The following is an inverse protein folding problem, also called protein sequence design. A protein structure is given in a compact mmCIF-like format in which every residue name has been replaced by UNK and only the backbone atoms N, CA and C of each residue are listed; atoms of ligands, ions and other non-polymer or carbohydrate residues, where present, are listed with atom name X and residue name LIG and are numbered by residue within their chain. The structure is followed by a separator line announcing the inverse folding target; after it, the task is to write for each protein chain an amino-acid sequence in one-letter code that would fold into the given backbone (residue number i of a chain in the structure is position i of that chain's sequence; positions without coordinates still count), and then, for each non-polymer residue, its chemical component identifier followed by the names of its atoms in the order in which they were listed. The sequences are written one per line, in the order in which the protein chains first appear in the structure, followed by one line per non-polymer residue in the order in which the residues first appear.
data_IF_089088785891
#
_entry.id   IF_089088785891
#
_cell.length_a   1.000
_cell.length_b   1.000
_cell.length_c   1.000
_cell.angle_alpha   90.00
_cell.angle_beta   90.00
_cell.angle_gamma   90.00
#
_symmetry.space_group_name_H-M   'P 1'
#
loop_
_entity.id
_entity.type
_entity.pdbx_description
1 polymer ?
#
# COMPACT_ATOMS: atom_id res chain seq x y z
N UNK A 1 -12.41 -3.19 19.74
CA UNK A 1 -11.00 -2.93 19.90
C UNK A 1 -9.80 -3.95 19.69
N UNK A 2 -9.48 -3.92 18.71
CA UNK A 2 -8.69 -5.13 18.32
C UNK A 2 -7.58 -5.10 19.84
N UNK A 3 -7.17 -6.42 19.89
CA UNK A 3 -6.02 -6.85 20.52
C UNK A 3 -4.61 -5.57 20.54
N UNK A 4 -3.86 -5.80 20.91
CA UNK A 4 -2.86 -3.97 20.85
C UNK A 4 -1.65 -5.56 20.92
N UNK A 5 -1.06 -5.94 19.50
CA UNK A 5 0.00 -6.69 18.93
C UNK A 5 1.27 -7.45 19.88
N UNK A 6 1.92 -7.79 20.31
CA UNK A 6 3.19 -8.20 21.41
C UNK A 6 4.23 -7.70 20.59
N UNK A 7 4.42 -7.06 19.83
CA UNK A 7 5.91 -6.90 18.92
C UNK A 7 5.13 -5.22 17.86
N UNK A 8 5.87 -3.99 18.37
CA UNK A 8 5.71 -3.27 17.73
C UNK A 8 6.29 -3.47 16.17
N UNK A 9 7.14 -4.27 16.05
CA UNK A 9 8.20 -4.92 14.73
C UNK A 9 7.84 -5.91 14.82
N UNK A 10 7.31 -5.78 13.39
CA UNK A 10 6.47 -7.20 12.50
C UNK A 10 7.77 -8.00 11.96
N UNK A 11 8.70 -6.84 10.86
CA UNK A 11 9.78 -7.53 10.21
C UNK A 11 10.84 -5.98 10.26
N UNK A 12 12.28 -7.07 10.58
CA UNK A 12 13.26 -6.12 10.38
C UNK A 12 14.27 -6.77 9.29
N UNK A 13 14.25 -6.43 8.44
CA UNK A 13 15.31 -6.70 6.85
C UNK A 13 16.27 -6.08 6.49
N UNK A 14 17.29 -6.78 6.42
CA UNK A 14 18.44 -6.08 5.44
C UNK A 14 18.59 -6.78 3.87
N UNK A 15 18.11 -6.34 2.75
CA UNK A 15 18.16 -6.66 1.52
C UNK A 15 19.61 -6.83 1.26
N UNK A 16 19.53 -8.09 0.75
CA UNK A 16 21.11 -8.77 0.18
C UNK A 16 21.76 -8.59 -1.14
N UNK A 17 20.47 -7.56 -2.08
CA UNK A 17 20.88 -6.87 -3.78
C UNK A 17 20.80 -8.07 -5.03
N UNK A 18 20.25 -9.56 -4.13
CA UNK A 18 20.49 -10.26 -4.89
C UNK A 18 18.85 -11.42 -4.87
N UNK A 19 18.01 -10.08 -4.33
CA UNK A 19 16.29 -10.78 -4.05
C UNK A 19 16.26 -11.30 -2.73
N UNK A 20 17.48 -11.71 -1.73
CA UNK A 20 17.18 -12.35 -0.54
C UNK A 20 17.50 -10.99 0.56
N UNK A 21 17.39 -11.59 1.61
CA UNK A 21 16.85 -10.75 2.76
C UNK A 21 17.68 -11.00 4.00
N UNK A 22 17.98 -10.49 4.83
CA UNK A 22 19.01 -11.26 6.37
C UNK A 22 18.01 -10.07 7.17
N UNK A 23 17.23 -11.33 8.19
CA UNK A 23 16.42 -10.80 9.64
C UNK A 23 17.27 -9.72 10.54
N UNK A 24 17.40 -8.89 10.82
CA UNK A 24 17.98 -7.62 11.71
C UNK A 24 17.43 -8.32 13.06
N UNK A 25 18.11 -7.58 14.03
CA UNK A 25 17.91 -7.24 15.80
C UNK A 25 17.67 -6.50 15.83
N UNK A 26 16.33 -5.79 16.70
CA UNK A 26 16.11 -4.61 16.65
C UNK A 26 17.24 -3.47 17.39
N UNK A 27 18.18 -4.06 17.82
CA UNK A 27 19.59 -3.00 18.30
C UNK A 27 20.25 -2.45 17.07
N UNK A 28 20.32 -3.29 16.10
CA UNK A 28 21.05 -3.15 14.63
C UNK A 28 20.35 -2.41 14.09
N UNK A 29 19.45 -1.96 14.00
CA UNK A 29 18.46 -0.89 12.87
C UNK A 29 18.86 0.09 12.95
N UNK A 30 18.99 0.63 13.97
CA UNK A 30 19.70 2.63 13.80
C UNK A 30 21.34 2.42 12.92
N UNK A 31 21.74 1.72 13.61
CA UNK A 31 23.31 1.44 12.96
C UNK A 31 23.42 1.24 11.60
N UNK A 32 22.43 0.02 10.96
CA UNK A 32 22.53 0.05 9.43
C UNK A 32 22.02 1.10 8.74
N UNK A 33 20.59 1.63 8.85
CA UNK A 33 20.49 3.04 8.50
C UNK A 33 20.93 4.04 8.85
N UNK A 34 22.21 4.27 9.32
CA UNK A 34 22.83 5.10 9.36
C UNK A 34 24.44 4.63 8.83
N UNK A 35 24.48 3.34 8.50
CA UNK A 35 25.91 3.09 7.90
C UNK A 35 25.18 3.20 5.97
N UNK A 36 23.89 3.91 5.72
CA UNK A 36 23.47 2.88 4.00
C UNK A 36 23.13 2.08 3.82
N UNK A 37 22.94 0.97 4.64
CA UNK A 37 22.67 -0.10 4.15
C UNK A 37 21.42 -0.64 3.54
N UNK A 38 20.77 -1.26 2.65
CA UNK A 38 19.39 -1.68 2.11
C UNK A 38 18.25 -1.96 3.39
N UNK A 39 18.31 -1.21 4.66
CA UNK A 39 17.03 -1.64 5.29
C UNK A 39 15.50 -1.42 5.31
N UNK A 40 15.07 -2.90 5.42
CA UNK A 40 13.46 -2.59 5.32
C UNK A 40 13.16 -2.69 6.98
N UNK A 41 12.38 -1.83 7.52
CA UNK A 41 11.45 -2.29 8.89
C UNK A 41 9.92 -1.88 8.48
N UNK A 42 9.22 -3.16 9.03
CA UNK A 42 7.56 -3.12 9.07
C UNK A 42 7.38 -3.11 10.17
N UNK A 43 6.51 -2.27 10.73
CA UNK A 43 5.84 -1.76 12.31
C UNK A 43 4.16 -1.92 12.24
N UNK A 44 3.89 -2.17 13.86
CA UNK A 44 2.55 -2.73 13.70
C UNK A 44 1.89 -0.65 14.42
N UNK A 45 1.42 0.15 13.54
CA UNK A 45 0.54 1.37 14.00
C UNK A 45 -0.05 1.72 15.28
N UNK A 46 -0.47 0.50 15.66
CA UNK A 46 -1.39 0.44 16.88
C UNK A 46 -0.55 0.11 18.08
N UNK A 47 0.57 -0.02 17.92
CA UNK A 47 1.41 -0.31 18.66
C UNK A 47 1.81 1.18 20.08
N UNK A 48 1.70 1.08 21.28
CA UNK A 48 2.02 2.42 21.84
C UNK A 48 3.44 2.45 21.43
N UNK A 49 4.23 1.35 21.71
CA UNK A 49 6.05 2.04 21.09
C UNK A 49 6.24 2.59 20.20
N UNK A 50 5.12 2.22 19.19
CA UNK A 50 5.36 2.86 17.85
C UNK A 50 6.42 4.02 17.35
N UNK A 51 5.02 5.24 18.00
CA UNK A 51 5.69 6.45 17.85
C UNK A 51 7.12 6.94 18.60
N UNK A 52 7.24 6.48 19.98
CA UNK A 52 8.63 6.66 20.31
C UNK A 52 9.47 6.06 19.32
N UNK A 53 9.45 4.81 19.19
CA UNK A 53 10.41 3.99 18.52
C UNK A 53 11.01 4.99 16.91
N UNK A 54 9.71 5.55 16.39
CA UNK A 54 9.97 6.88 15.25
C UNK A 54 10.70 7.50 15.30
N UNK A 55 10.57 8.30 16.60
CA UNK A 55 11.19 9.60 16.88
C UNK A 55 12.65 9.59 17.02
N UNK A 56 12.78 8.45 17.71
CA UNK A 56 14.20 7.77 19.11
C UNK A 56 14.91 7.47 17.03
N UNK A 57 14.55 6.58 16.12
CA UNK A 57 15.05 5.99 14.81
C UNK A 57 15.28 6.85 13.61
N UNK A 58 14.26 7.73 13.55
CA UNK A 58 13.92 8.39 12.26
C UNK A 58 14.08 10.06 12.77
N UNK A 59 15.43 10.49 13.08
CA UNK A 59 14.92 11.96 13.41
C UNK A 59 15.18 13.08 12.57
N UNK A 60 14.24 12.62 11.08
CA UNK A 60 13.63 13.29 9.82
C UNK A 60 12.55 13.31 10.13
N UNK A 61 11.86 12.58 10.96
CA UNK A 61 10.37 12.60 11.29
C UNK A 61 9.95 13.99 12.38
N UNK A 62 9.39 14.60 11.94
CA UNK A 62 8.70 15.66 13.14
C UNK A 62 7.40 14.89 13.89
N UNK A 63 6.84 15.60 14.77
CA UNK A 63 5.94 14.96 15.79
C UNK A 63 4.85 15.15 14.65
N UNK A 64 4.07 15.41 13.31
CA UNK A 64 3.25 16.02 12.48
C UNK A 64 3.46 14.74 11.68
N UNK A 65 4.60 14.47 11.26
CA UNK A 65 4.82 13.16 10.62
C UNK A 65 4.67 11.85 11.05
N UNK A 66 5.20 11.80 11.97
CA UNK A 66 5.04 10.66 13.29
C UNK A 66 3.58 10.53 13.23
N UNK A 67 2.71 11.42 13.93
CA UNK A 67 1.15 11.53 14.06
C UNK A 67 0.64 11.21 13.04
N UNK A 68 0.77 11.24 11.52
CA UNK A 68 0.61 10.96 10.37
C UNK A 68 0.75 9.43 9.99
N UNK A 69 1.27 9.07 10.17
CA UNK A 69 2.02 7.46 10.36
C UNK A 69 1.38 6.64 11.01
N UNK A 70 1.09 7.01 12.17
CA UNK A 70 0.66 6.26 12.81
C UNK A 70 -1.51 6.29 13.11
N UNK A 71 -1.85 7.69 12.13
CA UNK A 71 -3.15 8.28 12.43
C UNK A 71 -4.26 6.87 11.75
N UNK A 72 -5.36 7.11 12.56
CA UNK A 72 -6.35 5.73 12.42
C UNK A 72 -6.91 5.29 10.70
N UNK A 73 -6.99 6.70 10.10
CA UNK A 73 -7.39 7.16 9.06
C UNK A 73 -6.39 7.79 8.52
N UNK A 74 -5.98 7.44 7.22
CA UNK A 74 -5.31 8.61 6.03
C UNK A 74 -5.90 8.20 4.66
N UNK A 75 -5.25 9.04 4.18
CA UNK A 75 -5.81 8.81 2.30
C UNK A 75 -4.61 8.85 1.92
N UNK A 76 -4.69 8.17 1.00
CA UNK A 76 -3.28 7.74 -0.20
C UNK A 76 -2.85 9.32 -0.58
N UNK A 77 -1.25 9.24 -0.66
CA UNK A 77 -0.74 10.51 -0.79
C UNK A 77 0.36 10.35 -1.02
N UNK A 78 1.60 11.43 -1.35
CA UNK A 78 2.69 11.17 -1.66
C UNK A 78 3.31 12.77 -1.02
N UNK A 79 4.13 12.75 -0.40
CA UNK A 79 4.84 13.90 0.42
C UNK A 79 5.97 13.78 0.33
N UNK A 80 6.78 15.15 -0.53
CA UNK A 80 8.50 14.75 -0.21
C UNK A 80 8.84 15.77 0.97
N UNK A 81 9.66 15.06 2.25
CA UNK A 81 10.16 15.88 3.08
C UNK A 81 11.39 15.70 2.89
N UNK A 82 12.62 16.45 3.23
CA UNK A 82 13.69 16.81 3.01
C UNK A 82 13.83 15.37 1.68
N UNK A 83 15.00 14.80 2.39
CA UNK A 83 15.42 13.54 1.32
C UNK A 83 14.68 12.23 1.30
N UNK A 84 14.01 12.47 1.99
CA UNK A 84 12.51 11.33 2.20
C UNK A 84 11.03 11.41 1.53
N UNK A 85 10.12 10.73 1.18
CA UNK A 85 8.73 10.14 1.25
C UNK A 85 8.06 9.71 1.80
N UNK A 86 7.05 10.54 2.26
CA UNK A 86 5.88 9.58 2.99
C UNK A 86 4.93 9.32 1.88
N UNK A 87 4.89 8.05 2.10
CA UNK A 87 3.75 7.42 1.12
C UNK A 87 2.61 6.76 1.67
N UNK A 88 1.22 6.77 1.70
CA UNK A 88 0.24 6.36 1.96
C UNK A 88 -0.48 5.76 0.74
N UNK A 89 -0.55 4.60 0.80
CA UNK A 89 -0.95 3.72 0.10
C UNK A 89 -1.93 2.74 0.76
N UNK A 90 -3.01 1.96 -0.02
CA UNK A 90 -4.23 1.29 0.11
C UNK A 90 -4.30 -0.14 -0.49
N UNK A 91 -4.25 -1.34 0.01
CA UNK A 91 -4.41 -2.50 -0.62
C UNK A 91 -5.92 -3.23 -0.35
N UNK A 92 -7.04 -3.42 -1.08
CA UNK A 92 -8.25 -4.13 -0.88
C UNK A 92 -7.73 -5.02 0.35
N UNK A 93 -9.15 -5.55 1.04
CA UNK A 93 -9.17 -5.94 2.33
C UNK A 93 -8.91 -7.66 1.98
N UNK A 94 -8.26 -8.79 1.83
CA UNK A 94 -8.29 -9.80 1.54
C UNK A 94 -8.24 -10.85 3.00
N UNK A 95 -8.25 -9.98 4.55
CA UNK A 95 -8.24 -10.72 5.51
C UNK A 95 -9.98 -11.53 6.05
N UNK A 96 -9.64 -12.87 6.52
CA UNK A 96 -10.73 -13.41 6.79
C UNK A 96 -12.23 -12.43 6.97
N UNK A 97 -13.22 -12.89 6.62
CA UNK A 97 -14.45 -12.49 6.94
C UNK A 97 -14.38 -10.76 6.84
N UNK A 98 -13.41 -10.33 5.71
CA UNK A 98 -13.51 -8.72 5.61
C UNK A 98 -13.76 -8.20 4.03
N UNK A 99 -14.38 -7.33 4.02
CA UNK A 99 -14.97 -6.92 2.76
C UNK A 99 -13.76 -5.92 2.12
N UNK A 100 -13.48 -6.83 0.75
CA UNK A 100 -12.14 -6.14 -0.24
C UNK A 100 -12.36 -4.62 -0.32
N UNK A 101 -13.62 -3.91 -0.32
CA UNK A 101 -13.90 -2.42 0.18
C UNK A 101 -13.49 -1.62 1.34
N UNK A 102 -13.42 -2.26 1.87
CA UNK A 102 -13.00 -1.86 3.39
C UNK A 102 -11.09 -1.98 3.19
N UNK A 103 -10.66 -1.04 2.24
CA UNK A 103 -9.30 -1.06 2.21
C UNK A 103 -8.48 -0.94 3.48
N UNK A 104 -7.22 -1.80 3.48
CA UNK A 104 -6.39 -1.54 4.39
C UNK A 104 -5.01 -0.72 4.40
N UNK A 105 -4.66 0.17 4.86
CA UNK A 105 -3.39 1.20 4.63
C UNK A 105 -2.33 0.60 4.93
N UNK A 106 -1.45 0.99 4.21
CA UNK A 106 0.24 0.77 3.75
C UNK A 106 0.78 2.10 4.21
N UNK A 107 1.47 2.79 5.26
CA UNK A 107 2.30 4.19 5.58
C UNK A 107 3.84 4.04 5.11
N UNK A 108 4.64 4.68 4.68
CA UNK A 108 5.99 4.29 4.48
C UNK A 108 6.46 5.74 4.27
N UNK A 109 8.04 6.02 5.56
CA UNK A 109 8.85 6.75 5.22
C UNK A 109 10.00 6.09 4.36
N UNK A 110 10.34 6.71 2.98
CA UNK A 110 11.12 6.08 2.39
C UNK A 110 12.30 7.19 2.40
N UNK A 111 13.47 6.38 2.50
CA UNK A 111 15.15 6.86 1.93
C UNK A 111 15.47 6.46 0.90
N UNK A 112 16.73 6.68 0.35
CA UNK A 112 17.40 6.01 -0.64
C UNK A 112 17.77 4.71 -0.26
N UNK A 113 18.16 4.57 1.08
CA UNK A 113 18.94 3.33 1.76
C UNK A 113 18.10 2.44 2.53
N UNK A 114 16.59 3.39 2.71
CA UNK A 114 15.98 2.97 4.02
C UNK A 114 14.51 2.82 4.06
N UNK A 115 13.36 2.14 4.03
CA UNK A 115 12.06 1.97 3.96
C UNK A 115 11.60 1.76 5.14
N UNK A 116 10.70 2.48 6.29
CA UNK A 116 10.11 2.31 7.30
C UNK A 116 8.58 2.15 7.14
N UNK A 117 7.80 1.00 7.03
CA UNK A 117 6.40 0.50 6.84
C UNK A 117 6.00 0.52 7.87
N UNK A 118 4.39 0.83 7.77
CA UNK A 118 3.35 1.06 8.80
C UNK A 118 2.01 0.39 8.63
N UNK A 119 1.71 -0.57 9.19
CA UNK A 119 0.12 -1.20 9.15
C UNK A 119 -0.78 -0.97 10.17
N UNK A 120 -2.09 -1.06 10.12
CA UNK A 120 -2.43 -1.47 11.58
C UNK A 120 -3.57 -2.74 11.29
N UNK A 121 -3.44 -3.27 10.25
CA UNK A 121 -4.19 -4.42 9.70
C UNK A 121 -2.97 -5.24 8.95
N UNK A 122 -3.21 -6.71 9.06
CA UNK A 122 -2.43 -6.90 7.88
C UNK A 122 -2.41 -7.00 6.58
N UNK A 123 -1.74 -7.13 5.90
CA UNK A 123 -1.52 -6.96 4.09
C UNK A 123 -1.03 -8.13 3.65
N UNK A 124 -1.61 -8.76 2.63
CA UNK A 124 -0.91 -9.86 2.40
C UNK A 124 0.14 -9.00 1.05
N UNK A 125 -0.15 -8.27 0.37
CA UNK A 125 1.24 -7.65 -0.11
C UNK A 125 2.36 -7.46 0.52
N UNK A 126 2.56 -7.35 1.80
CA UNK A 126 3.44 -7.30 2.81
C UNK A 126 3.84 -8.58 2.89
N UNK A 127 3.25 -9.73 3.51
CA UNK A 127 3.75 -11.49 3.25
C UNK A 127 3.93 -12.12 2.05
N UNK A 128 4.00 -11.11 0.57
CA UNK A 128 4.30 -11.67 -0.70
C UNK A 128 5.66 -11.13 -0.30
N UNK A 129 6.04 -10.36 -0.59
CA UNK A 129 7.32 -9.34 -0.61
C UNK A 129 7.95 -10.37 0.66
N UNK A 130 7.92 -10.41 1.58
CA UNK A 130 8.30 -10.71 2.49
C UNK A 130 8.84 -12.95 2.18
N UNK A 131 8.04 -13.68 1.73
CA UNK A 131 8.01 -14.34 1.06
C UNK A 131 8.70 -14.88 -0.42
N UNK A 132 8.86 -13.54 -1.12
CA UNK A 132 9.63 -13.73 -2.27
C UNK A 132 11.36 -13.26 -2.21
N UNK A 133 11.54 -12.52 -0.53
CA UNK A 133 12.75 -12.45 -0.18
C UNK A 133 13.27 -13.94 0.25
N UNK A 134 12.41 -14.40 0.93
CA UNK A 134 12.77 -16.04 1.67
C UNK A 134 13.54 -16.72 0.35
N UNK A 135 12.61 -16.59 -0.77
CA UNK A 135 12.95 -17.18 -1.84
C UNK A 135 13.95 -17.08 -3.02
N UNK A 136 14.88 -15.67 -2.62
CA UNK A 136 15.62 -15.19 -3.16
C UNK A 136 15.29 -14.29 -4.48
N UNK A 137 13.62 -14.28 -4.57
CA UNK A 137 12.99 -13.51 -5.56
C UNK A 137 12.42 -12.24 -5.51
N UNK A 138 12.87 -11.54 -4.58
CA UNK A 138 12.67 -10.44 -3.67
C UNK A 138 13.10 -9.25 -4.23
N UNK A 139 12.82 -7.94 -4.12
CA UNK A 139 13.45 -6.86 -4.29
C UNK A 139 14.82 -6.10 -3.84
N UNK A 140 15.83 -6.22 -4.37
CA UNK A 140 16.95 -6.02 -4.53
C UNK A 140 17.80 -4.94 -4.03
N UNK A 141 16.85 -3.63 -3.82
CA UNK A 141 16.98 -2.46 -3.31
C UNK A 141 15.85 -1.67 -2.65
N UNK A 142 15.65 -0.80 -2.72
CA UNK A 142 14.82 0.15 -1.55
C UNK A 142 13.93 0.50 -2.54
N UNK A 143 14.11 1.55 -3.82
CA UNK A 143 13.35 1.67 -4.83
C UNK A 143 12.54 0.15 -5.53
N UNK A 144 13.37 -0.65 -5.65
CA UNK A 144 12.58 -1.94 -6.12
C UNK A 144 11.53 -2.53 -5.21
N UNK A 145 11.73 -2.25 -3.55
CA UNK A 145 10.61 -2.36 -2.93
C UNK A 145 9.57 -2.14 -2.90
N UNK A 146 10.08 -0.46 -3.13
CA UNK A 146 8.86 0.00 -3.20
C UNK A 146 8.04 -0.16 -4.06
N UNK A 147 8.29 0.35 -5.55
CA UNK A 147 8.13 -0.56 -6.45
C UNK A 147 6.83 -1.92 -6.31
N UNK A 148 7.51 -2.82 -6.53
CA UNK A 148 7.14 -4.46 -5.98
C UNK A 148 6.07 -4.58 -4.86
N UNK A 149 6.06 -3.31 -3.73
CA UNK A 149 5.14 -3.29 -2.94
C UNK A 149 3.80 -2.49 -3.50
N UNK A 150 4.32 -1.66 -4.08
CA UNK A 150 3.12 -0.74 -4.79
C UNK A 150 2.55 -1.68 -5.73
N UNK A 151 2.92 -2.27 -6.86
CA UNK A 151 2.50 -3.05 -7.59
C UNK A 151 1.59 -4.98 -6.95
N UNK A 152 2.60 -5.52 -6.45
CA UNK A 152 1.97 -6.07 -5.28
C UNK A 152 0.31 -5.96 -4.64
N UNK A 153 0.29 -4.77 -4.56
CA UNK A 153 -0.96 -3.82 -3.90
C UNK A 153 -1.87 -3.66 -4.98
N UNK A 154 -1.84 -3.51 -5.72
CA UNK A 154 -2.99 -2.70 -7.05
C UNK A 154 -2.73 -4.39 -7.65
N UNK A 155 -1.58 -5.41 -8.27
CA UNK A 155 -2.02 -6.81 -8.84
C UNK A 155 -2.88 -7.42 -8.20
N UNK A 156 -3.24 -7.34 -6.56
CA UNK A 156 -4.33 -7.67 -5.91
C UNK A 156 -5.92 -6.94 -5.58
N UNK A 157 -5.98 -6.06 -6.45
CA UNK A 157 -7.29 -5.11 -6.72
C UNK A 157 -7.77 -5.89 -7.90
N UNK A 158 -7.21 -6.18 -8.71
CA UNK A 158 -7.58 -6.64 -10.19
C UNK A 158 -8.71 -7.92 -9.89
N UNK A 159 -8.22 -9.17 -9.37
CA UNK A 159 -9.98 -9.45 -9.27
C UNK A 159 -10.75 -9.32 -8.31
N UNK A 160 -10.71 -8.29 -7.66
CA UNK A 160 -11.60 -7.69 -7.22
C UNK A 160 -12.67 -6.68 -7.71
N UNK A 161 -11.73 -5.89 -9.00
CA UNK A 161 -12.56 -5.08 -9.81
C UNK A 161 -13.28 -5.46 -10.81
N UNK A 162 -12.43 -7.07 -11.39
CA UNK A 162 -13.13 -7.54 -12.45
C UNK A 162 -14.39 -8.64 -12.29
N UNK A 163 -14.51 -8.76 -10.91
CA UNK A 163 -15.57 -9.17 -10.42
C UNK A 163 -16.70 -8.33 -10.05
N UNK A 164 -16.45 -7.27 -9.81
CA UNK A 164 -17.36 -5.82 -9.39
C UNK A 164 -17.97 -5.89 -11.21
N UNK A 165 -16.81 -5.48 -12.17
CA UNK A 165 -17.38 -5.38 -13.74
C UNK A 165 -18.31 -6.91 -14.53
N UNK A 166 -17.90 -7.97 -13.96
CA UNK A 166 -18.59 -8.95 -14.50
C UNK A 166 -20.13 -8.76 -13.85
N UNK A 167 -20.55 -8.51 -12.78
CA UNK A 167 -21.59 -8.68 -11.30
C UNK A 167 -22.44 -7.34 -12.37
N UNK A 168 -22.03 -6.44 -12.62
CA UNK A 168 -22.73 -4.95 -13.45
C UNK A 168 -23.33 -5.80 -15.04
N UNK A 169 -22.45 -6.18 -15.76
CA UNK A 169 -22.76 -6.53 -16.72
C UNK A 169 -23.76 -7.37 -16.88
N UNK A 170 -24.10 -8.63 -15.72
CA UNK A 170 -25.03 -9.80 -15.21
C UNK A 170 -26.20 -9.06 -15.04
N UNK A 171 -26.13 -7.88 -14.27
CA UNK A 171 -27.43 -7.03 -13.78
C UNK A 171 -27.63 -6.21 -14.95
N UNK A 172 -27.01 -5.84 -15.28
CA UNK A 172 -27.63 -4.71 -16.94
C UNK A 172 -28.54 -6.12 -17.86
N UNK A 173 -28.13 -7.12 -17.73
CA UNK A 173 -29.12 -8.24 -18.96
C UNK A 173 -29.84 -8.48 -17.86
N UNK A 174 -30.28 -8.74 -16.57
CA UNK A 174 -31.06 -9.34 -15.81
C UNK A 174 -32.53 -7.86 -16.05
N UNK A 175 -32.03 -6.54 -15.34
CA UNK A 175 -32.89 -5.58 -15.54
C UNK A 175 -33.82 -5.48 -16.84
N UNK A 176 -32.92 -5.44 -17.76
CA UNK A 176 -33.07 -5.51 -19.49
C UNK A 176 -34.64 -6.84 -19.49
N UNK A 177 -34.69 -7.61 -18.76
CA UNK A 177 -35.47 -9.22 -18.88
C UNK A 177 -36.90 -8.92 -17.99
N UNK A 178 -35.99 -8.78 -16.75
CA UNK A 178 -37.49 -8.78 -15.59
C UNK A 178 -37.00 -7.88 -14.32
N UNK A 179 -37.59 -6.63 -14.43
CA UNK A 179 -37.01 -5.78 -12.95
C UNK A 179 -37.85 -6.36 -12.36
N UNK A 180 -37.10 -6.93 -10.86
CA UNK A 180 -37.62 -7.25 -9.02
C UNK A 180 -36.45 -6.49 -7.90
N UNK A 181 -37.28 -6.19 -6.95
CA UNK A 181 -36.18 -5.69 -5.92
C UNK A 181 -35.36 -6.23 -5.74
N UNK A 182 -35.24 -7.04 -5.39
CA UNK A 182 -34.17 -8.12 -5.72
C UNK A 182 -32.87 -7.58 -6.11
N UNK A 183 -33.14 -7.61 -7.43
CA UNK A 183 -32.15 -6.61 -8.81
C UNK A 183 -31.47 -5.44 -8.22
N UNK A 184 -32.54 -4.80 -7.91
CA UNK A 184 -32.31 -3.45 -7.34
C UNK A 184 -31.33 -2.96 -6.16
N UNK A 185 -31.10 -3.83 -5.44
CA UNK A 185 -31.08 -3.74 -4.01
C UNK A 185 -29.03 -4.40 -4.51
N UNK A 186 -28.90 -5.49 -5.05
CA UNK A 186 -27.88 -5.79 -5.65
C UNK A 186 -26.88 -4.63 -6.55
N UNK A 187 -27.77 -3.69 -7.53
CA UNK A 187 -27.22 -2.40 -7.85
C UNK A 187 -26.97 -1.73 -6.80
N UNK A 188 -27.92 -0.97 -6.05
CA UNK A 188 -27.30 -0.48 -4.78
C UNK A 188 -26.06 -0.75 -4.01
N UNK A 189 -25.93 -2.31 -3.98
CA UNK A 189 -24.77 -2.52 -3.51
C UNK A 189 -23.58 -2.69 -4.18
N UNK A 190 -23.51 -2.87 -5.20
CA UNK A 190 -22.05 -2.84 -6.47
C UNK A 190 -21.85 -1.39 -6.35
N UNK A 191 -22.75 -0.11 -6.39
CA UNK A 191 -22.68 1.08 -6.95
C UNK A 191 -22.22 1.64 -5.44
N UNK A 192 -22.54 1.28 -4.27
CA UNK A 192 -21.75 1.43 -3.29
C UNK A 192 -20.56 1.30 -2.78
N UNK A 193 -20.08 -0.32 -3.29
CA UNK A 193 -18.96 -0.86 -3.41
C UNK A 193 -17.89 -0.08 -4.17
N UNK A 194 -18.49 0.35 -5.59
CA UNK A 194 -17.97 1.15 -6.35
C UNK A 194 -16.90 2.40 -6.06
N UNK A 195 -17.74 3.24 -5.16
CA UNK A 195 -17.99 4.47 -4.46
C UNK A 195 -17.17 4.49 -3.17
N UNK A 196 -16.85 2.90 -2.32
CA UNK A 196 -16.04 3.09 -1.77
C UNK A 196 -14.86 3.10 -2.15
N UNK A 197 -14.34 2.08 -3.01
CA UNK A 197 -13.18 1.82 -3.72
C UNK A 197 -12.43 2.91 -4.60
N UNK A 198 -13.25 3.78 -5.39
CA UNK A 198 -12.92 5.11 -5.83
C UNK A 198 -12.26 5.73 -5.04
N UNK A 199 -13.08 6.27 -3.99
CA UNK A 199 -12.60 7.10 -2.67
C UNK A 199 -11.43 6.73 -2.39
N UNK A 200 -10.59 5.68 -2.52
CA UNK A 200 -9.25 5.55 -2.14
C UNK A 200 -8.14 5.41 -3.82
N UNK A 201 -8.62 4.61 -4.47
CA UNK A 201 -7.90 4.68 -6.33
C UNK A 201 -8.21 6.22 -6.42
N UNK A 202 -8.68 7.15 -6.52
CA UNK A 202 -8.31 8.38 -7.11
C UNK A 202 -7.16 8.75 -6.35
N UNK A 203 -6.92 8.78 -5.44
CA UNK A 203 -5.93 10.23 -4.46
C UNK A 203 -4.90 8.86 -4.49
N UNK A 204 -4.77 7.60 -4.96
CA UNK A 204 -3.82 6.41 -4.80
C UNK A 204 -3.66 6.82 -6.16
N UNK A 205 -4.13 7.14 -7.49
CA UNK A 205 -3.03 6.91 -8.47
C UNK A 205 -2.63 8.70 -8.84
N UNK A 206 -3.45 9.92 -7.99
CA UNK A 206 -2.33 11.15 -7.89
C UNK A 206 -1.01 10.83 -7.22
N UNK A 207 -1.25 10.10 -5.70
CA UNK A 207 -0.20 9.98 -5.15
C UNK A 207 0.91 9.21 -6.11
N UNK A 208 0.79 8.35 -6.78
CA UNK A 208 1.68 7.45 -7.71
C UNK A 208 1.72 8.49 -8.97
N UNK A 209 1.07 9.03 -9.21
CA UNK A 209 1.55 10.24 -10.36
C UNK A 209 2.55 11.20 -9.59
N UNK A 210 2.14 11.88 -8.56
CA UNK A 210 3.33 12.74 -8.04
C UNK A 210 4.67 12.01 -7.77
N UNK A 211 4.75 10.80 -6.86
CA UNK A 211 6.16 10.00 -6.47
C UNK A 211 6.89 10.40 -7.93
N UNK A 212 6.16 9.33 -9.13
CA UNK A 212 6.72 9.39 -10.28
C UNK A 212 7.30 10.55 -10.67
N UNK A 213 6.91 11.89 -10.50
CA UNK A 213 7.52 13.29 -10.86
C UNK A 213 8.49 13.74 -9.49
N UNK A 214 8.78 13.05 -8.54
CA UNK A 214 9.62 14.04 -8.12
C UNK A 214 10.98 13.85 -8.46
N UNK A 215 12.08 14.68 -7.73
CA UNK A 215 13.26 15.07 -7.96
C UNK A 215 14.10 13.71 -7.58
N UNK A 216 14.00 13.04 -6.86
CA UNK A 216 14.72 12.13 -6.08
C UNK A 216 15.56 11.49 -7.16
N UNK A 217 16.97 11.13 -6.69
CA UNK A 217 18.04 10.91 -7.53
C UNK A 217 18.44 9.60 -7.11
N UNK A 218 17.66 8.62 -6.13
CA UNK A 218 17.44 7.51 -5.92
C UNK A 218 16.00 6.30 -6.90
N UNK A 219 15.40 6.97 -7.34
CA UNK A 219 14.42 6.52 -8.56
C UNK A 219 15.18 7.07 -9.71
N UNK A 220 15.96 5.50 -10.62
CA UNK A 220 16.48 5.54 -11.59
C UNK A 220 15.18 5.50 -12.77
N UNK A 221 15.38 5.95 -13.83
CA UNK A 221 14.74 5.64 -15.19
C UNK A 221 14.10 4.37 -15.29
N UNK A 222 14.67 3.18 -14.83
CA UNK A 222 13.60 1.69 -14.84
C UNK A 222 12.69 1.83 -13.77
N UNK A 223 13.06 2.25 -12.40
CA UNK A 223 11.62 2.86 -11.52
C UNK A 223 10.79 3.52 -12.14
N UNK A 224 10.97 4.74 -12.73
CA UNK A 224 10.19 5.52 -13.12
C UNK A 224 9.21 4.69 -14.42
N UNK A 225 9.61 3.65 -14.77
CA UNK A 225 9.05 3.32 -16.00
C UNK A 225 7.90 2.33 -15.31
N UNK A 226 8.43 1.57 -14.04
CA UNK A 226 7.53 0.93 -13.19
C UNK A 226 6.33 1.85 -12.29
N UNK A 227 6.61 2.48 -12.21
CA UNK A 227 5.66 3.74 -11.62
C UNK A 227 4.59 4.64 -12.32
N UNK A 228 5.26 4.63 -14.02
CA UNK A 228 4.06 4.87 -14.83
C UNK A 228 3.63 3.75 -15.10
N UNK A 229 3.59 2.57 -15.24
CA UNK A 229 3.01 1.16 -15.17
C UNK A 229 1.91 1.19 -14.69
N UNK A 230 2.48 1.53 -13.10
CA UNK A 230 1.40 1.47 -11.90
C UNK A 230 0.37 2.58 -12.00
N UNK A 231 0.53 3.80 -12.08
CA UNK A 231 -0.15 5.06 -12.41
C UNK A 231 -1.09 4.70 -13.87
N UNK A 232 -0.61 4.04 -14.73
CA UNK A 232 -1.81 3.70 -15.79
C UNK A 232 -2.72 2.84 -15.69
N UNK A 233 -2.29 1.87 -14.85
CA UNK A 233 -3.30 0.84 -14.38
C UNK A 233 -4.05 0.96 -13.64
N UNK A 234 -3.58 2.14 -12.58
CA UNK A 234 -4.66 2.87 -11.12
C UNK A 234 -5.48 3.93 -12.39
N UNK A 235 -5.06 4.37 -13.23
CA UNK A 235 -5.80 5.07 -14.01
C UNK A 235 -6.95 4.44 -14.69
N UNK A 236 -6.85 3.08 -15.24
CA UNK A 236 -7.49 2.28 -15.66
C UNK A 236 -8.74 2.29 -14.66
N UNK A 237 -8.33 1.22 -14.04
CA UNK A 237 -9.37 1.36 -11.91
C UNK A 237 -10.29 2.55 -11.88
N UNK A 238 -9.53 3.06 -11.96
CA UNK A 238 -10.69 4.43 -11.73
C UNK A 238 -11.27 4.69 -12.71
N UNK A 239 -11.04 4.63 -13.99
CA UNK A 239 -12.22 4.70 -15.18
C UNK A 239 -13.47 3.60 -15.13
N UNK A 240 -12.87 2.40 -14.63
CA UNK A 240 -14.06 0.92 -14.45
C UNK A 240 -14.76 1.18 -13.51
N UNK A 241 -14.57 2.09 -12.30
CA UNK A 241 -15.12 2.19 -11.30
C UNK A 241 -16.05 3.50 -11.73
N UNK A 242 -15.85 4.70 -12.42
CA UNK A 242 -16.58 5.95 -12.77
C UNK A 242 -17.46 5.03 -13.73
N UNK A 243 -17.52 3.89 -14.64
CA UNK A 243 -18.74 3.28 -15.71
C UNK A 243 -19.40 2.52 -14.25
N UNK A 244 -18.81 1.69 -14.02
CA UNK A 244 -19.98 0.83 -12.68
C UNK A 244 -20.71 1.67 -12.15
N UNK A 245 -20.40 2.52 -11.78
CA UNK A 245 -21.03 4.17 -10.78
C UNK A 245 -22.10 4.67 -12.33
N UNK A 246 -22.05 4.94 -13.15
CA UNK A 246 -22.79 5.50 -14.21
C UNK A 246 -23.34 4.52 -14.93
N UNK A 247 -23.18 3.36 -15.10
CA UNK A 247 -24.32 2.11 -15.41
C UNK A 247 -25.23 1.81 -14.33
#
# INVERSE_FOLDING_TARGET
MSAIPDKHIVHALLLDGAGGAQALDVDEIPARIAAGEPVWVHLEAVHPDTPQWLGQHLPILDALMIDALVAEETRPRAIEHDNTILLFLRGVNLNENAEPEDMVSIRMCIGEKFCVSLRRRPLKAVSDIVQRLQRGNGPGAIPDLVNDLAGTLFDRMEPVLSELDERTDNLEELVADKPDAAIRHEIVSLRKRAILLRRYLAPQRDAIGRLRTMPHTWLDDRHRRHLYEHYDQLTRFVEDLDAVRER
#
